data_IF_201771489124
#
_entry.id   IF_201771489124
#
_cell.length_a   1.000
_cell.length_b   1.000
_cell.length_c   1.000
_cell.angle_alpha   90.00
_cell.angle_beta   90.00
_cell.angle_gamma   90.00
#
_symmetry.space_group_name_H-M   'P 1'
#
loop_
_entity.id
_entity.type
_entity.pdbx_description
1 polymer ?
#
# COMPACT_ATOMS: atom_id res chain seq x y z
N UNK A 1 35.23 -43.08 -56.51
CA UNK A 1 35.48 -42.34 -54.51
C UNK A 1 34.82 -41.20 -54.55
N UNK A 2 33.69 -41.25 -53.94
CA UNK A 2 32.50 -40.69 -53.61
C UNK A 2 33.24 -39.79 -52.16
N UNK A 3 32.05 -38.51 -52.48
CA UNK A 3 32.80 -37.51 -51.13
C UNK A 3 31.75 -37.30 -50.70
N UNK A 4 31.20 -37.75 -49.52
CA UNK A 4 30.30 -37.36 -48.50
C UNK A 4 30.81 -36.21 -47.95
N UNK A 5 29.80 -35.28 -47.93
CA UNK A 5 29.97 -34.11 -47.65
C UNK A 5 28.59 -33.96 -46.42
N UNK A 6 29.49 -33.79 -45.30
CA UNK A 6 28.81 -33.47 -43.32
C UNK A 6 28.13 -32.49 -43.74
N UNK A 7 27.14 -31.91 -43.74
CA UNK A 7 26.25 -30.69 -43.38
C UNK A 7 26.44 -30.98 -41.70
N UNK A 8 26.89 -29.88 -40.92
CA UNK A 8 26.83 -29.53 -39.53
C UNK A 8 25.66 -28.84 -39.25
N UNK A 9 24.83 -29.02 -39.04
CA UNK A 9 23.95 -27.98 -38.27
C UNK A 9 24.02 -27.52 -37.01
N UNK A 10 24.11 -25.99 -37.11
CA UNK A 10 24.32 -25.42 -36.29
C UNK A 10 23.11 -24.95 -35.54
N UNK A 11 22.62 -25.93 -34.53
CA UNK A 11 21.69 -25.30 -33.48
C UNK A 11 22.02 -23.76 -32.95
N UNK A 12 21.50 -22.49 -33.37
CA UNK A 12 21.21 -21.69 -32.62
C UNK A 12 20.40 -21.87 -31.68
N UNK A 13 20.94 -22.01 -30.60
CA UNK A 13 20.26 -21.68 -28.94
C UNK A 13 19.83 -20.50 -28.86
N UNK A 14 18.42 -20.11 -28.85
CA UNK A 14 17.41 -18.49 -28.91
C UNK A 14 17.69 -18.98 -27.40
N UNK A 15 18.10 -17.24 -26.82
CA UNK A 15 18.20 -17.12 -25.55
C UNK A 15 16.69 -17.18 -24.93
N UNK A 16 16.81 -18.47 -24.30
CA UNK A 16 15.15 -18.71 -23.45
C UNK A 16 14.80 -17.06 -22.73
N UNK A 17 13.74 -16.26 -22.98
CA UNK A 17 13.47 -15.39 -21.66
C UNK A 17 13.81 -15.45 -20.68
N UNK A 18 14.52 -15.28 -20.15
CA UNK A 18 14.90 -14.97 -18.54
C UNK A 18 14.01 -14.84 -18.06
N UNK A 19 13.45 -15.63 -16.88
CA UNK A 19 12.48 -15.56 -15.94
C UNK A 19 12.34 -13.96 -15.40
N UNK A 20 11.42 -13.24 -15.70
CA UNK A 20 10.96 -11.64 -14.93
C UNK A 20 11.68 -11.68 -13.26
N UNK A 21 12.04 -10.87 -12.81
CA UNK A 21 12.86 -10.47 -11.25
C UNK A 21 11.62 -10.17 -11.15
N UNK A 22 11.70 -10.72 -9.46
CA UNK A 22 10.51 -10.27 -8.40
C UNK A 22 10.78 -8.96 -8.13
N UNK A 23 9.94 -8.46 -8.05
CA UNK A 23 9.01 -7.08 -7.51
C UNK A 23 9.60 -6.63 -5.85
N UNK A 24 9.09 -7.70 -5.42
CA UNK A 24 9.44 -7.90 -4.18
C UNK A 24 10.35 -9.55 -3.33
N UNK A 25 10.57 -9.71 -2.43
CA UNK A 25 10.59 -10.75 -0.97
C UNK A 25 9.81 -10.20 -0.60
N UNK A 26 8.67 -11.63 -0.03
CA UNK A 26 7.79 -11.35 0.82
C UNK A 26 8.48 -11.74 2.33
N UNK A 27 7.86 -10.90 3.42
CA UNK A 27 8.50 -11.45 4.61
C UNK A 27 8.29 -12.83 5.24
N UNK A 28 8.15 -14.07 4.73
CA UNK A 28 7.94 -15.22 4.58
C UNK A 28 8.60 -15.71 3.38
N UNK A 29 9.50 -14.86 2.83
CA UNK A 29 10.69 -15.32 1.96
C UNK A 29 10.14 -15.50 0.18
N UNK A 30 8.96 -15.76 -0.21
CA UNK A 30 8.25 -16.05 -1.08
C UNK A 30 8.47 -14.88 -2.32
N UNK A 31 9.18 -15.37 -3.63
CA UNK A 31 9.10 -14.33 -4.49
C UNK A 31 7.78 -13.85 -4.81
N UNK A 32 7.19 -12.44 -4.85
CA UNK A 32 6.32 -11.54 -5.28
C UNK A 32 6.65 -10.92 -6.50
N UNK A 33 5.87 -11.29 -7.90
CA UNK A 33 5.28 -10.77 -8.89
C UNK A 33 4.11 -9.98 -9.26
N UNK A 34 4.03 -9.37 -10.40
CA UNK A 34 3.13 -8.20 -10.12
C UNK A 34 1.75 -9.25 -10.66
N UNK A 35 0.54 -8.54 -10.03
CA UNK A 35 -0.75 -9.40 -10.34
C UNK A 35 -0.94 -9.50 -12.13
N UNK A 36 -1.77 -10.62 -12.21
CA UNK A 36 -2.33 -10.67 -13.11
C UNK A 36 -3.31 -9.14 -13.38
N UNK A 37 -3.47 -8.19 -15.00
CA UNK A 37 -4.73 -7.68 -14.75
C UNK A 37 -4.93 -7.55 -16.02
N UNK A 38 -6.24 -7.26 -15.56
CA UNK A 38 -7.44 -7.51 -17.08
C UNK A 38 -7.43 -6.68 -17.93
N UNK A 39 -7.77 -7.10 -19.35
CA UNK A 39 -7.22 -6.58 -20.51
C UNK A 39 -7.23 -5.07 -21.16
N UNK A 40 -8.38 -4.68 -20.21
CA UNK A 40 -9.31 -3.24 -20.39
C UNK A 40 -8.54 -2.64 -19.46
N UNK A 41 -7.86 -2.79 -18.58
CA UNK A 41 -7.36 -2.38 -17.50
C UNK A 41 -6.00 -1.90 -17.77
N UNK A 42 -5.46 -2.87 -18.33
CA UNK A 42 -3.55 -3.05 -18.88
C UNK A 42 -3.62 -2.33 -19.90
N UNK A 43 -4.69 -1.70 -20.72
CA UNK A 43 -4.91 -0.83 -21.77
C UNK A 43 -4.59 0.60 -21.80
N UNK A 44 -5.59 1.12 -20.73
CA UNK A 44 -5.86 2.32 -19.70
C UNK A 44 -4.74 2.64 -18.88
N UNK A 45 -3.42 1.68 -18.32
CA UNK A 45 -2.67 1.81 -17.56
C UNK A 45 -1.47 1.96 -18.90
N UNK A 46 -1.30 1.41 -19.77
CA UNK A 46 -0.29 1.27 -20.68
C UNK A 46 -0.31 2.70 -21.71
N UNK A 47 -1.86 3.36 -21.54
CA UNK A 47 -2.26 4.82 -22.49
C UNK A 47 -1.47 5.72 -21.78
N UNK A 48 -2.13 5.81 -20.23
CA UNK A 48 -1.66 6.47 -19.36
C UNK A 48 -0.28 6.35 -18.76
N UNK A 49 0.79 5.40 -19.36
CA UNK A 49 2.09 5.11 -18.91
C UNK A 49 2.43 6.08 -20.25
N UNK A 50 2.43 5.62 -21.11
CA UNK A 50 2.74 6.32 -22.30
C UNK A 50 2.82 8.00 -22.60
N UNK A 51 1.57 8.42 -22.30
CA UNK A 51 1.46 9.96 -21.80
C UNK A 51 2.17 10.45 -20.88
N UNK A 52 2.82 9.68 -19.75
CA UNK A 52 3.22 10.30 -18.81
C UNK A 52 4.77 10.00 -19.59
N UNK A 53 5.34 9.23 -19.99
CA UNK A 53 6.60 9.13 -21.06
C UNK A 53 6.68 10.18 -21.66
N UNK A 54 5.78 10.22 -22.45
CA UNK A 54 6.05 11.39 -23.55
C UNK A 54 6.35 12.99 -22.84
N UNK A 55 5.57 13.27 -21.52
CA UNK A 55 5.19 14.31 -20.60
C UNK A 55 6.74 14.32 -20.36
N UNK A 56 7.41 13.42 -19.58
CA UNK A 56 8.39 13.43 -18.73
C UNK A 56 9.93 13.37 -19.79
N UNK A 57 9.88 12.77 -20.62
CA UNK A 57 10.55 13.22 -21.81
C UNK A 57 11.25 14.43 -22.27
N UNK A 58 9.67 15.30 -22.24
CA UNK A 58 10.21 16.51 -22.79
C UNK A 58 10.19 17.35 -21.73
N UNK A 59 10.54 17.29 -20.42
CA UNK A 59 10.71 17.68 -19.40
C UNK A 59 10.80 17.12 -18.07
N UNK A 60 12.49 16.56 -18.36
CA UNK A 60 13.01 15.48 -17.35
C UNK A 60 13.72 15.98 -15.94
N UNK A 61 13.26 17.22 -16.07
CA UNK A 61 13.39 18.30 -14.38
C UNK A 61 12.43 18.59 -13.89
N UNK A 62 11.10 18.44 -14.27
CA UNK A 62 10.10 18.90 -13.95
C UNK A 62 9.55 17.69 -12.80
N UNK A 63 9.80 18.34 -11.30
CA UNK A 63 8.91 17.34 -10.84
C UNK A 63 7.82 16.91 -10.45
N UNK A 64 6.87 17.68 -11.61
CA UNK A 64 5.17 16.84 -11.48
C UNK A 64 5.60 15.87 -12.64
N UNK A 65 6.57 16.29 -13.46
CA UNK A 65 6.75 15.09 -14.55
C UNK A 65 7.34 13.73 -13.63
N UNK A 66 8.25 13.59 -13.19
CA UNK A 66 8.63 13.25 -12.45
C UNK A 66 8.09 11.96 -11.44
N UNK A 67 6.90 12.88 -10.87
CA UNK A 67 6.14 12.16 -9.67
C UNK A 67 5.16 11.15 -10.72
N UNK A 68 4.42 11.73 -11.56
CA UNK A 68 3.49 11.01 -12.75
C UNK A 68 4.49 9.62 -13.47
N UNK A 69 5.06 10.01 -13.94
CA UNK A 69 5.73 8.78 -14.48
C UNK A 69 6.22 7.86 -13.20
N UNK A 70 6.47 8.09 -12.33
CA UNK A 70 7.07 7.07 -11.02
C UNK A 70 5.68 6.12 -10.35
N UNK A 71 4.20 7.50 -10.45
CA UNK A 71 3.29 6.43 -10.47
C UNK A 71 2.50 5.96 -11.32
N UNK A 72 2.84 6.34 -12.51
CA UNK A 72 2.38 5.70 -13.72
C UNK A 72 2.78 4.01 -14.01
N UNK A 73 4.21 4.07 -13.42
CA UNK A 73 5.22 3.22 -13.79
C UNK A 73 4.50 1.32 -12.57
N UNK A 74 4.67 2.57 -11.48
CA UNK A 74 3.90 1.72 -10.10
C UNK A 74 2.54 0.93 -10.24
N UNK A 75 1.57 1.95 -11.04
CA UNK A 75 0.28 0.88 -11.05
C UNK A 75 0.04 -0.62 -11.97
N UNK A 76 1.05 -0.82 -13.36
CA UNK A 76 0.79 -2.40 -13.56
C UNK A 76 2.04 -3.01 -12.84
N UNK A 77 2.16 -2.19 -11.70
CA UNK A 77 3.19 -3.69 -10.56
C UNK A 77 4.60 -3.56 -10.66
N UNK A 78 5.29 -2.40 -11.75
CA UNK A 78 6.78 -2.07 -11.99
C UNK A 78 7.30 -1.49 -10.67
N UNK A 79 7.40 -2.06 -9.21
CA UNK A 79 7.58 -0.93 -8.44
C UNK A 79 8.73 -0.78 -7.97
N UNK A 80 9.81 -1.26 -8.64
CA UNK A 80 11.02 -1.25 -8.44
C UNK A 80 11.88 0.19 -9.50
N UNK A 81 11.26 0.23 -10.51
CA UNK A 81 11.37 0.95 -11.44
C UNK A 81 10.91 2.03 -10.85
N UNK A 82 9.70 2.37 -10.60
CA UNK A 82 9.20 3.56 -9.99
C UNK A 82 9.83 3.86 -8.38
N UNK A 83 10.18 3.29 -7.83
CA UNK A 83 11.28 3.58 -7.31
C UNK A 83 13.05 4.36 -7.72
N UNK A 84 13.48 4.06 -8.80
CA UNK A 84 14.25 4.70 -9.58
C UNK A 84 13.97 5.60 -10.12
N UNK A 85 12.57 6.11 -10.69
CA UNK A 85 11.97 7.63 -11.14
C UNK A 85 11.85 8.07 -9.67
N UNK A 86 11.87 7.93 -8.88
CA UNK A 86 11.60 8.75 -7.40
C UNK A 86 13.20 8.88 -6.92
N UNK A 87 13.73 7.89 -7.12
CA UNK A 87 15.31 8.36 -6.53
C UNK A 87 16.12 9.42 -7.32
N UNK A 88 15.48 9.48 -8.57
CA UNK A 88 15.66 10.50 -9.56
C UNK A 88 15.62 11.88 -9.10
N UNK A 89 13.79 11.78 -9.07
CA UNK A 89 13.45 12.79 -8.40
C UNK A 89 13.94 13.34 -7.22
N UNK A 90 14.30 12.20 -6.15
CA UNK A 90 14.69 13.61 -4.85
C UNK A 90 16.13 13.51 -5.18
N UNK A 91 17.04 13.07 -6.08
CA UNK A 91 18.81 13.75 -6.31
C UNK A 91 18.27 15.14 -6.66
N UNK A 92 17.67 14.89 -7.68
CA UNK A 92 16.62 16.44 -8.40
C UNK A 92 15.94 17.52 -7.64
N UNK A 93 15.54 17.10 -6.61
CA UNK A 93 14.83 17.61 -6.17
C UNK A 93 14.79 17.42 -4.35
N UNK A 94 15.62 17.39 -3.97
CA UNK A 94 16.01 17.55 -2.56
C UNK A 94 15.15 17.81 -1.30
N UNK A 95 14.16 18.70 -1.56
CA UNK A 95 13.60 19.81 -1.10
C UNK A 95 11.99 19.62 -1.04
N UNK A 96 11.66 18.37 -2.13
CA UNK A 96 10.12 18.28 -2.68
C UNK A 96 10.31 16.77 -1.70
N UNK A 97 9.18 17.42 -0.53
CA UNK A 97 8.40 16.53 -0.08
C UNK A 97 8.04 14.97 -0.78
N UNK A 98 7.27 15.19 -1.75
CA UNK A 98 6.22 14.60 -2.74
C UNK A 98 7.19 13.31 -3.23
N UNK A 99 8.48 13.60 -3.27
CA UNK A 99 9.37 12.43 -4.17
C UNK A 99 9.40 11.42 -2.85
N UNK A 100 10.07 12.00 -1.73
CA UNK A 100 10.11 10.88 -0.60
C UNK A 100 8.80 10.52 -0.33
N UNK A 101 7.65 10.87 -0.27
CA UNK A 101 6.65 10.52 0.17
C UNK A 101 5.91 9.55 -1.28
N UNK A 102 6.03 9.48 -2.01
CA UNK A 102 6.24 8.36 -3.31
C UNK A 102 6.88 7.28 -3.65
N UNK A 103 8.16 7.46 -3.07
CA UNK A 103 9.28 6.38 -2.68
C UNK A 103 9.35 5.90 -1.87
N UNK A 104 8.52 6.72 -0.22
CA UNK A 104 8.40 5.81 0.78
C UNK A 104 7.17 4.74 0.87
N UNK A 105 6.34 4.92 -0.33
CA UNK A 105 5.29 4.25 -0.35
C UNK A 105 5.43 3.02 -0.92
N UNK A 106 6.45 3.12 -1.66
CA UNK A 106 7.07 2.10 -2.52
C UNK A 106 8.17 1.09 -2.22
N UNK A 107 8.86 1.83 -1.14
CA UNK A 107 9.60 0.87 -0.28
C UNK A 107 8.49 0.32 0.78
N UNK A 108 7.19 0.57 1.41
CA UNK A 108 6.50 0.20 2.09
C UNK A 108 6.21 -1.80 0.79
N UNK A 109 5.69 -1.00 -0.42
CA UNK A 109 5.07 -2.26 -1.12
C UNK A 109 6.29 -2.65 -1.36
N UNK A 110 7.70 -3.09 -1.81
CA UNK A 110 8.50 -4.10 -1.89
C UNK A 110 9.19 -4.49 -0.33
N UNK A 111 8.63 -4.40 1.03
CA UNK A 111 8.85 -4.63 2.26
C UNK A 111 10.76 -4.04 2.75
N UNK A 112 10.44 -2.98 2.35
CA UNK A 112 12.18 -2.28 2.66
C UNK A 112 11.76 -1.26 3.55
N UNK A 113 10.91 -1.63 5.03
CA UNK A 113 10.39 -0.93 5.88
C UNK A 113 11.39 0.41 6.69
N UNK A 114 12.64 0.02 6.96
CA UNK A 114 13.60 0.78 7.32
C UNK A 114 14.08 2.13 5.88
N UNK A 115 13.54 1.61 4.63
CA UNK A 115 13.98 3.20 3.84
C UNK A 115 13.06 3.88 3.84
N UNK A 116 11.11 3.31 3.54
CA UNK A 116 10.29 3.57 3.79
C UNK A 116 10.24 5.11 4.83
N UNK A 117 10.47 4.45 6.17
CA UNK A 117 10.28 5.32 7.32
C UNK A 117 11.30 5.89 7.67
N UNK A 118 12.50 6.40 6.43
CA UNK A 118 13.61 7.54 6.25
C UNK A 118 13.12 8.42 5.51
N UNK A 119 12.59 7.65 4.76
CA UNK A 119 11.93 8.71 3.21
C UNK A 119 10.59 9.62 3.94
N UNK A 120 9.46 8.87 4.27
CA UNK A 120 8.39 9.44 5.37
C UNK A 120 8.80 10.30 5.85
N UNK A 121 9.92 10.30 7.16
CA UNK A 121 10.27 11.12 8.08
C UNK A 121 11.24 12.34 7.23
N UNK A 122 11.58 11.95 6.28
CA UNK A 122 12.15 13.23 5.73
C UNK A 122 10.99 13.95 4.81
N UNK A 123 10.08 13.24 4.56
CA UNK A 123 8.91 14.17 3.94
C UNK A 123 8.14 14.95 5.07
N UNK A 124 8.05 14.09 6.47
CA UNK A 124 7.31 15.00 7.53
C UNK A 124 7.92 16.46 8.00
N UNK A 125 9.22 16.09 7.62
CA UNK A 125 10.43 17.05 8.24
C UNK A 125 10.09 18.48 7.15
N UNK A 126 10.26 18.15 5.83
CA UNK A 126 9.91 18.81 4.55
C UNK A 126 9.04 20.08 4.79
N UNK A 127 7.82 19.59 5.09
CA UNK A 127 6.01 19.94 4.90
C UNK A 127 6.04 20.91 6.75
N UNK A 128 6.63 20.19 7.47
CA UNK A 128 6.46 21.34 8.74
C UNK A 128 6.18 23.02 8.44
N UNK A 129 5.58 23.15 9.16
CA UNK A 129 5.48 24.75 8.87
C UNK A 129 4.71 25.06 7.79
N UNK A 130 4.16 24.26 6.64
CA UNK A 130 4.12 24.77 5.25
C UNK A 130 2.59 24.52 5.54
N UNK A 131 1.37 24.95 4.25
CA UNK A 131 0.02 25.25 3.53
C UNK A 131 0.26 23.69 3.50
N UNK A 132 -0.95 22.60 3.64
CA UNK A 132 -1.21 21.50 3.07
C UNK A 132 -1.48 21.51 1.84
N UNK A 133 -1.35 20.73 0.94
CA UNK A 133 -2.32 20.64 -0.55
C UNK A 133 -2.88 19.43 -0.84
N UNK A 134 -4.09 19.64 -1.66
CA UNK A 134 -4.87 18.56 -1.86
C UNK A 134 -3.20 17.41 -2.97
N UNK A 135 -3.49 16.08 -2.79
CA UNK A 135 -2.60 15.50 -3.56
C UNK A 135 -3.43 14.74 -4.51
N UNK A 136 -3.09 14.92 -5.70
CA UNK A 136 -3.90 14.62 -7.04
C UNK A 136 -4.28 13.50 -7.39
N UNK A 137 -5.45 12.36 -7.49
CA UNK A 137 -5.40 11.11 -7.57
C UNK A 137 -5.05 10.53 -8.55
N UNK A 138 -4.30 9.18 -8.91
CA UNK A 138 -3.38 8.73 -10.06
C UNK A 138 -4.78 7.77 -10.43
N UNK A 139 -5.68 7.47 -9.52
CA UNK A 139 -6.79 6.40 -10.03
C UNK A 139 -7.98 7.58 -9.86
N UNK A 140 -8.69 8.23 -10.28
CA UNK A 140 -9.98 8.94 -9.60
C UNK A 140 -11.09 7.99 -9.05
N UNK A 141 -11.51 8.02 -8.03
CA UNK A 141 -12.81 7.55 -7.92
C UNK A 141 -13.77 8.01 -8.35
N UNK A 142 -15.07 7.19 -8.52
CA UNK A 142 -16.21 7.29 -9.35
C UNK A 142 -16.85 8.73 -9.13
N UNK A 143 -16.66 9.81 -8.09
CA UNK A 143 -17.02 11.13 -8.08
C UNK A 143 -16.56 12.06 -8.20
N UNK A 144 -15.13 11.41 -8.95
CA UNK A 144 -13.30 12.34 -9.04
C UNK A 144 -13.34 13.39 -8.04
N UNK A 145 -13.46 13.33 -6.55
CA UNK A 145 -13.50 13.88 -5.45
C UNK A 145 -11.89 13.38 -4.82
N UNK A 146 -11.05 13.77 -4.64
CA UNK A 146 -10.11 13.40 -3.70
C UNK A 146 -10.01 13.44 -2.51
N UNK A 147 -9.49 12.19 -1.54
CA UNK A 147 -9.93 12.18 -0.37
C UNK A 147 -8.63 12.32 0.74
N UNK A 148 -7.18 12.74 0.16
CA UNK A 148 -6.07 12.85 0.44
C UNK A 148 -5.50 14.49 0.33
N UNK A 149 -4.74 14.22 1.08
CA UNK A 149 -3.59 15.64 0.97
C UNK A 149 -2.16 14.86 1.55
N UNK A 150 -1.47 15.71 0.91
CA UNK A 150 0.08 15.35 0.89
C UNK A 150 0.54 15.24 2.15
N UNK A 151 0.12 16.03 3.19
CA UNK A 151 0.43 15.88 4.69
C UNK A 151 -0.03 14.61 5.43
N UNK A 152 -1.71 14.69 5.15
CA UNK A 152 -2.52 13.09 5.27
C UNK A 152 -1.80 11.90 4.74
N UNK A 153 -1.42 11.94 3.51
CA UNK A 153 -0.66 10.60 2.90
C UNK A 153 0.86 10.42 3.81
N UNK A 154 1.64 11.43 3.93
CA UNK A 154 2.96 11.50 4.24
C UNK A 154 3.14 10.55 5.90
N UNK A 155 1.92 11.20 6.73
CA UNK A 155 1.66 10.36 7.92
C UNK A 155 0.85 9.54 8.09
N UNK A 156 -0.13 8.90 7.57
CA UNK A 156 -0.33 7.74 7.04
C UNK A 156 0.29 6.86 6.83
N UNK A 157 1.15 7.25 5.66
CA UNK A 157 2.15 6.14 5.03
C UNK A 157 3.40 5.98 6.05
N UNK A 158 3.75 7.21 6.85
CA UNK A 158 4.68 6.83 8.12
C UNK A 158 4.04 6.18 9.16
N UNK A 159 2.82 6.54 9.34
CA UNK A 159 2.46 5.68 10.39
C UNK A 159 2.21 4.18 10.11
N UNK A 160 1.78 3.79 9.12
CA UNK A 160 2.20 2.14 8.12
C UNK A 160 3.21 1.55 8.17
N UNK A 161 4.57 2.20 7.84
CA UNK A 161 5.18 2.05 7.87
C UNK A 161 6.04 1.47 9.27
N UNK A 162 5.53 2.30 9.84
CA UNK A 162 5.91 1.55 11.91
C UNK A 162 5.31 0.57 12.18
N UNK A 163 3.83 0.47 12.30
CA UNK A 163 3.10 -0.85 12.44
C UNK A 163 3.53 -1.89 11.78
N UNK A 164 3.73 -2.08 10.57
CA UNK A 164 4.22 -2.76 9.48
C UNK A 164 5.61 -3.50 10.68
N UNK A 165 6.09 -2.53 10.83
CA UNK A 165 7.59 -2.89 11.60
C UNK A 165 7.58 -3.66 12.61
N UNK A 166 6.52 -3.81 13.20
CA UNK A 166 6.37 -3.64 14.98
C UNK A 166 6.16 -2.56 15.88
N UNK A 167 7.03 -1.05 15.19
CA UNK A 167 6.84 -0.28 16.36
C UNK A 167 5.47 0.83 16.50
N UNK A 168 4.76 -0.49 17.41
CA UNK A 168 3.02 0.39 17.35
C UNK A 168 3.48 1.41 17.98
N UNK A 169 4.70 2.10 18.91
CA UNK A 169 4.26 3.48 19.65
C UNK A 169 4.52 4.95 18.60
N UNK A 170 5.88 4.34 17.34
CA UNK A 170 5.43 5.23 16.42
C UNK A 170 4.24 5.57 15.59
N UNK A 171 4.22 4.21 15.65
CA UNK A 171 2.84 4.56 14.55
C UNK A 171 1.92 4.95 15.04
N UNK A 172 1.45 4.87 16.22
CA UNK A 172 0.44 5.74 16.94
C UNK A 172 0.28 7.15 16.64
N UNK A 173 2.34 7.64 17.51
CA UNK A 173 2.31 8.85 17.40
C UNK A 173 2.15 9.62 15.35
N UNK A 174 2.20 9.16 14.58
CA UNK A 174 2.28 9.03 13.50
C UNK A 174 0.46 9.40 12.54
N UNK A 175 0.01 7.96 13.36
CA UNK A 175 -1.57 8.39 13.29
C UNK A 175 -2.20 9.46 13.67
N UNK A 176 -1.85 9.97 14.90
CA UNK A 176 -2.27 10.81 15.70
C UNK A 176 -1.63 12.36 15.20
N UNK A 177 -0.92 12.43 14.51
CA UNK A 177 -0.45 13.78 13.07
C UNK A 177 -1.48 13.27 12.23
N UNK A 178 -1.78 12.43 11.68
CA UNK A 178 -2.63 12.47 10.64
C UNK A 178 -3.78 12.93 10.78
N UNK A 179 -3.97 12.34 11.87
CA UNK A 179 -5.66 12.78 12.28
C UNK A 179 -6.61 14.34 12.14
N UNK A 180 -4.81 15.54 12.27
CA UNK A 180 -4.92 16.81 12.22
C UNK A 180 -5.18 17.05 10.69
N UNK A 181 -5.08 16.06 9.50
CA UNK A 181 -5.33 16.41 8.21
C UNK A 181 -6.19 15.50 7.45
N UNK A 182 -6.90 14.57 8.72
CA UNK A 182 -7.89 13.89 8.15
C UNK A 182 -9.41 14.65 8.04
N UNK A 183 -9.65 15.41 7.30
CA UNK A 183 -10.64 16.48 6.97
C UNK A 183 -11.83 15.83 6.60
N UNK A 184 -12.12 15.01 5.71
CA UNK A 184 -12.89 14.10 5.32
C UNK A 184 -13.55 13.46 6.03
N UNK A 185 -14.82 12.43 5.32
CA UNK A 185 -14.81 11.12 5.87
C UNK A 185 -13.93 9.88 5.48
N UNK A 186 -13.58 9.86 4.16
CA UNK A 186 -12.53 8.56 3.69
C UNK A 186 -11.35 8.58 4.43
N UNK A 187 -10.63 9.96 4.85
CA UNK A 187 -9.39 10.00 5.21
C UNK A 187 -9.61 9.61 6.95
N UNK A 188 -10.50 10.89 7.29
CA UNK A 188 -10.95 10.16 8.97
C UNK A 188 -11.08 8.70 9.41
N UNK A 189 -12.01 7.98 8.64
CA UNK A 189 -11.83 6.42 8.68
C UNK A 189 -11.04 5.60 8.31
N UNK A 190 -10.04 5.84 7.51
CA UNK A 190 -8.87 5.12 6.96
C UNK A 190 -7.72 5.29 8.02
N UNK A 191 -7.19 6.82 8.54
CA UNK A 191 -6.41 7.32 9.81
C UNK A 191 -6.98 6.91 11.03
N UNK A 192 -8.20 6.91 11.31
CA UNK A 192 -9.14 5.95 12.49
C UNK A 192 -8.26 5.03 12.95
N UNK A 193 -8.55 4.01 11.91
CA UNK A 193 -8.34 2.57 11.77
C UNK A 193 -7.38 1.78 12.32
N UNK A 194 -6.46 2.68 11.06
CA UNK A 194 -4.67 2.11 12.07
C UNK A 194 -4.37 2.76 13.02
N UNK A 195 -5.04 3.66 13.41
CA UNK A 195 -4.36 4.44 14.77
C UNK A 195 -4.69 3.62 15.93
N UNK A 196 -6.47 3.07 15.74
CA UNK A 196 -7.26 1.93 16.93
C UNK A 196 -6.12 0.87 16.57
N UNK A 197 -6.15 0.57 15.39
CA UNK A 197 -5.10 -1.35 15.64
C UNK A 197 -3.74 -0.46 16.47
N UNK A 198 -3.05 0.66 16.04
CA UNK A 198 -1.34 0.66 16.91
C UNK A 198 -2.38 0.61 18.26
N UNK A 199 -3.14 1.91 18.46
CA UNK A 199 -3.35 1.48 19.91
C UNK A 199 -3.32 0.22 20.61
N UNK A 200 -4.27 -0.44 20.07
CA UNK A 200 -5.32 -2.04 20.52
C UNK A 200 -4.10 -2.94 20.68
N UNK A 201 -2.37 -2.66 19.73
CA UNK A 201 -1.31 -3.33 19.89
C UNK A 201 -0.52 -2.82 21.05
N UNK A 202 -0.86 -1.99 21.64
CA UNK A 202 0.03 -1.17 23.18
C UNK A 202 -0.83 -1.32 24.00
N UNK A 203 -1.59 -2.15 24.19
CA UNK A 203 -2.85 -2.36 25.33
C UNK A 203 -3.75 -1.08 25.30
N UNK A 204 -3.81 -0.11 24.68
CA UNK A 204 -4.31 1.17 25.25
C UNK A 204 -5.43 1.35 24.40
N UNK A 205 -6.51 -0.13 25.04
CA UNK A 205 -7.61 0.02 24.99
C UNK A 205 -8.65 1.19 24.54
N UNK A 206 -8.56 1.80 26.19
CA UNK A 206 -9.35 3.46 26.53
C UNK A 206 -9.42 3.95 25.71
N UNK A 207 -8.22 4.26 25.14
CA UNK A 207 -7.57 5.21 23.86
C UNK A 207 -8.19 5.14 22.48
N UNK A 208 -8.13 3.98 22.60
CA UNK A 208 -8.40 3.10 21.06
C UNK A 208 -9.74 3.36 20.91
N UNK A 209 -10.69 2.78 22.02
CA UNK A 209 -12.39 2.72 22.04
C UNK A 209 -13.07 4.52 21.81
N UNK A 210 -12.07 5.41 22.30
CA UNK A 210 -12.18 7.23 22.72
C UNK A 210 -11.92 7.24 20.65
N UNK A 211 -11.33 6.72 19.82
CA UNK A 211 -11.35 7.32 18.53
C UNK A 211 -12.83 6.76 17.69
N UNK A 212 -13.42 5.82 18.28
CA UNK A 212 -14.30 5.56 17.61
C UNK A 212 -16.23 6.58 18.18
N UNK A 213 -15.60 7.22 18.55
CA UNK A 213 -16.94 8.30 19.19
C UNK A 213 -16.89 9.28 18.23
N UNK A 214 -16.02 9.31 17.13
CA UNK A 214 -16.49 10.08 15.77
C UNK A 214 -16.91 9.55 14.48
N UNK A 215 -16.67 7.97 14.67
CA UNK A 215 -17.49 7.19 13.93
C UNK A 215 -18.89 7.03 13.65
N UNK A 216 -19.51 7.37 12.68
CA UNK A 216 -21.03 7.14 12.46
C UNK A 216 -21.59 6.64 11.39
N UNK A 217 -22.80 5.62 11.29
CA UNK A 217 -23.44 5.47 10.09
C UNK A 217 -23.35 6.01 9.19
N UNK A 218 -23.03 7.58 9.06
CA UNK A 218 -24.34 8.15 8.43
C UNK A 218 -23.17 8.89 7.27
N UNK A 219 -21.80 8.41 8.08
CA UNK A 219 -20.90 9.20 7.00
C UNK A 219 -21.04 8.66 5.59
N UNK A 220 -20.48 9.98 5.05
CA UNK A 220 -20.44 9.82 3.34
C UNK A 220 -19.09 9.17 2.79
N UNK A 221 -18.55 8.12 2.99
CA UNK A 221 -17.64 6.80 2.70
C UNK A 221 -17.87 7.00 1.06
N UNK A 222 -16.44 7.30 0.46
CA UNK A 222 -16.56 7.33 -1.20
C UNK A 222 -15.33 5.96 -1.54
N UNK A 223 -14.01 5.70 -0.79
CA UNK A 223 -13.41 4.58 -1.01
C UNK A 223 -13.26 3.78 0.10
N UNK A 224 -13.26 4.38 1.23
CA UNK A 224 -12.82 3.72 2.32
C UNK A 224 -13.87 2.94 3.14
N UNK A 225 -15.01 1.93 2.34
CA UNK A 225 -15.93 1.23 3.14
C UNK A 225 -15.22 0.20 4.08
N UNK A 226 -14.36 -0.89 3.52
CA UNK A 226 -14.32 -1.49 4.24
C UNK A 226 -13.66 -1.33 5.74
N UNK A 227 -13.02 0.06 5.75
CA UNK A 227 -12.78 0.52 7.18
C UNK A 227 -13.34 0.90 8.13
N UNK A 228 -14.25 1.83 7.06
CA UNK A 228 -15.68 2.42 7.60
C UNK A 228 -16.25 1.27 8.62
N UNK A 229 -16.43 -0.09 7.93
CA UNK A 229 -17.48 -1.21 8.26
C UNK A 229 -16.60 -1.65 9.43
N UNK A 230 -15.50 -2.07 9.50
CA UNK A 230 -14.44 -2.57 10.82
C UNK A 230 -14.63 -1.39 11.93
N UNK A 231 -14.46 -0.26 12.01
CA UNK A 231 -14.54 0.32 12.70
C UNK A 231 -15.97 0.75 13.68
N UNK A 232 -16.72 0.48 12.90
CA UNK A 232 -18.51 -0.06 13.43
C UNK A 232 -18.40 -0.97 14.18
N UNK A 233 -17.79 -2.38 13.51
CA UNK A 233 -17.75 -3.65 14.36
C UNK A 233 -16.67 -3.72 15.26
N UNK A 234 -15.66 -2.81 15.56
CA UNK A 234 -14.95 -2.10 17.12
C UNK A 234 -15.53 -1.68 18.06
N UNK A 235 -16.48 -0.85 17.38
CA UNK A 235 -17.63 -0.28 18.07
C UNK A 235 -18.73 -1.38 19.01
N UNK A 236 -18.60 -2.68 18.19
CA UNK A 236 -20.12 -3.20 18.53
C UNK A 236 -21.48 -3.20 17.38
N UNK A 237 -21.39 -2.75 16.76
CA UNK A 237 -22.63 -2.22 16.06
C UNK A 237 -22.90 -3.18 14.84
N UNK A 238 -21.71 -3.42 13.97
CA UNK A 238 -21.47 -4.92 13.51
C UNK A 238 -20.88 -6.20 13.59
N UNK A 239 -21.19 -7.60 13.18
CA UNK A 239 -20.11 -8.42 13.59
C UNK A 239 -19.09 -8.96 12.58
N UNK A 240 -18.06 -9.63 13.15
CA UNK A 240 -16.93 -10.13 12.62
C UNK A 240 -17.66 -10.86 11.11
N UNK A 241 -18.58 -12.18 11.64
CA UNK A 241 -19.09 -12.81 10.84
C UNK A 241 -19.85 -12.24 9.61
N UNK A 242 -20.75 -11.14 9.75
CA UNK A 242 -21.39 -10.50 8.77
C UNK A 242 -20.22 -9.57 8.08
N UNK A 243 -19.10 -9.74 8.58
CA UNK A 243 -18.27 -8.26 7.55
C UNK A 243 -17.74 -9.39 6.63
N UNK A 244 -17.27 -10.40 7.08
CA UNK A 244 -16.27 -11.89 6.53
C UNK A 244 -17.38 -12.37 5.72
N UNK A 245 -18.47 -12.08 5.45
CA UNK A 245 -19.71 -12.96 4.75
C UNK A 245 -20.27 -11.90 3.64
N UNK A 246 -19.47 -10.18 3.64
CA UNK A 246 -20.19 -9.27 2.93
C UNK A 246 -18.54 -9.59 1.78
N UNK A 247 -17.52 -9.48 2.42
CA UNK A 247 -16.11 -9.69 2.22
C UNK A 247 -15.67 -10.84 1.17
N UNK A 248 -16.72 -11.84 0.57
CA UNK A 248 -16.43 -13.11 0.42
C UNK A 248 -15.91 -13.53 -0.97
N UNK A 249 -15.65 -11.71 -1.99
CA UNK A 249 -14.76 -11.69 -3.06
C UNK A 249 -13.00 -12.35 -2.62
N UNK A 250 -12.68 -11.96 -3.65
CA UNK A 250 -11.07 -12.03 -3.89
C UNK A 250 -10.43 -10.83 -4.17
N UNK A 251 -10.70 -9.63 -3.77
CA UNK A 251 -10.40 -8.53 -4.20
C UNK A 251 -9.81 -7.38 -2.79
N UNK A 252 -9.74 -6.69 -2.77
CA UNK A 252 -8.78 -5.82 -1.69
C UNK A 252 -9.67 -5.57 -0.80
N UNK A 253 -11.35 -5.25 -0.72
CA UNK A 253 -12.20 -5.44 0.32
C UNK A 253 -12.11 -6.65 1.10
N UNK A 254 -12.19 -7.76 0.35
CA UNK A 254 -12.07 -9.10 1.06
C UNK A 254 -10.50 -9.13 1.99
N UNK A 255 -9.15 -8.98 1.52
CA UNK A 255 -8.13 -8.64 2.64
C UNK A 255 -7.85 -7.86 3.71
N UNK A 256 -8.41 -6.62 2.94
CA UNK A 256 -8.52 -5.66 4.42
C UNK A 256 -9.27 -6.03 5.45
N UNK A 257 -10.81 -6.34 5.01
CA UNK A 257 -11.63 -6.89 5.84
C UNK A 257 -10.91 -7.99 6.68
N UNK A 258 -10.68 -8.76 5.84
CA UNK A 258 -9.90 -9.99 6.51
C UNK A 258 -9.27 -9.76 7.90
N UNK A 259 -8.07 -8.64 7.49
CA UNK A 259 -7.02 -8.15 7.88
C UNK A 259 -7.42 -7.81 9.53
N UNK A 260 -8.61 -6.81 9.29
CA UNK A 260 -9.36 -5.78 10.42
C UNK A 260 -9.93 -7.09 11.70
N UNK A 261 -10.44 -7.99 10.96
CA UNK A 261 -11.29 -9.11 12.21
C UNK A 261 -9.85 -10.13 12.49
N UNK A 262 -9.33 -10.19 11.60
CA UNK A 262 -7.99 -10.88 12.92
C UNK A 262 -6.84 -10.49 13.20
N UNK A 263 -6.91 -8.79 13.26
CA UNK A 263 -6.12 -8.05 14.33
C UNK A 263 -7.14 -7.59 15.58
N UNK A 264 -8.36 -7.58 15.06
CA UNK A 264 -9.29 -7.47 16.11
C UNK A 264 -9.34 -8.83 17.40
N UNK A 265 -9.42 -10.24 16.57
CA UNK A 265 -9.25 -11.20 17.43
C UNK A 265 -7.60 -11.48 18.27
N UNK A 266 -6.75 -10.76 17.45
CA UNK A 266 -5.53 -11.05 18.21
C UNK A 266 -5.59 -10.10 19.46
N UNK A 267 -6.10 -9.06 19.10
CA UNK A 267 -5.76 -8.11 20.67
C UNK A 267 -7.07 -7.88 21.57
N UNK A 268 -7.88 -9.10 20.99
CA UNK A 268 -9.01 -9.43 22.41
C UNK A 268 -8.76 -10.85 22.58
N UNK A 269 -7.71 -11.68 23.01
CA UNK A 269 -6.92 -12.57 23.12
C UNK A 269 -7.47 -14.15 22.50
N UNK A 270 -7.90 -13.84 21.08
CA UNK A 270 -8.69 -14.98 20.49
C UNK A 270 -7.33 -15.44 19.26
N UNK A 271 -6.20 -15.90 20.06
CA UNK A 271 -5.29 -15.67 18.89
C UNK A 271 -5.34 -16.69 17.87
N UNK A 272 -5.86 -18.04 18.61
CA UNK A 272 -5.76 -19.23 17.10
C UNK A 272 -6.96 -18.52 15.88
N UNK A 273 -7.85 -17.97 16.53
CA UNK A 273 -9.18 -16.98 15.07
C UNK A 273 -8.48 -16.25 14.40
N UNK A 274 -7.49 -15.03 15.07
CA UNK A 274 -6.68 -14.18 14.39
C UNK A 274 -5.14 -14.71 13.65
N UNK A 275 -4.64 -16.13 13.69
CA UNK A 275 -3.90 -16.49 13.07
C UNK A 275 -4.44 -17.36 11.63
N UNK A 276 -5.38 -17.99 12.57
CA UNK A 276 -6.40 -18.67 11.31
C UNK A 276 -6.15 -17.66 9.63
N UNK A 277 -7.10 -16.22 10.13
CA UNK A 277 -7.47 -15.56 9.27
C UNK A 277 -6.46 -14.44 8.30
N UNK A 278 -5.06 -14.79 9.36
CA UNK A 278 -4.13 -14.30 8.56
C UNK A 278 -3.41 -14.89 7.97
N UNK A 279 -3.40 -16.54 7.97
CA UNK A 279 -2.63 -17.38 7.00
C UNK A 279 -3.90 -17.82 5.77
N UNK A 280 -5.03 -17.37 6.13
CA UNK A 280 -5.88 -17.55 4.69
C UNK A 280 -5.76 -15.88 3.99
N UNK A 281 -5.11 -15.02 4.32
CA UNK A 281 -5.17 -13.75 3.41
C UNK A 281 -3.85 -14.06 3.01
N UNK A 282 -2.94 -14.62 3.48
CA UNK A 282 -0.96 -14.78 2.85
C UNK A 282 -1.58 -16.00 1.78
N UNK A 283 -2.04 -17.11 2.39
CA UNK A 283 -1.71 -18.15 1.25
C UNK A 283 -3.16 -18.53 0.30
N UNK A 284 -4.21 -17.67 0.74
CA UNK A 284 -5.65 -17.44 -0.36
C UNK A 284 -5.82 -16.66 -1.76
N UNK A 285 -5.12 -15.15 -0.91
CA UNK A 285 -4.85 -13.82 -1.32
C UNK A 285 -3.65 -13.65 -2.47
N UNK A 286 -2.77 -14.70 -3.29
CA UNK A 286 -1.15 -13.99 -3.15
C UNK A 286 -1.49 -13.01 -4.04
N UNK A 287 -2.43 -12.65 -5.13
CA UNK A 287 -2.30 -11.38 -6.21
C UNK A 287 -2.69 -10.15 -5.00
N UNK A 288 -3.18 -10.08 -3.75
CA UNK A 288 -3.24 -9.06 -3.32
C UNK A 288 -2.02 -8.60 -2.28
N UNK A 289 -0.66 -8.94 -2.75
CA UNK A 289 0.29 -9.10 -1.85
C UNK A 289 0.42 -7.40 -1.71
N UNK A 290 0.15 -6.51 -3.05
CA UNK A 290 0.91 -5.31 -2.58
C UNK A 290 0.02 -4.40 -1.65
N UNK A 291 -1.29 -5.09 -0.98
CA UNK A 291 -2.79 -4.62 -0.55
C UNK A 291 -1.76 -4.34 0.98
N UNK A 292 -2.25 -3.08 1.85
CA UNK A 292 -1.84 -2.98 3.07
C UNK A 292 -2.51 -4.34 4.23
N UNK A 293 -3.20 -4.66 4.06
CA UNK A 293 -3.62 -5.19 4.85
C UNK A 293 -2.97 -6.71 4.50
N UNK A 294 -2.22 -7.26 3.34
CA UNK A 294 -1.75 -8.05 2.85
C UNK A 294 -0.85 -8.22 3.74
N UNK A 295 -0.10 -6.73 3.52
CA UNK A 295 1.37 -6.75 4.00
C UNK A 295 1.66 -6.78 5.15
N UNK A 296 0.24 -6.53 6.27
CA UNK A 296 0.42 -6.55 7.57
C UNK A 296 -0.07 -7.93 8.20
N UNK A 297 -0.84 -8.97 7.60
CA UNK A 297 -1.04 -10.05 7.58
C UNK A 297 0.15 -10.86 7.45
N UNK A 298 1.35 -10.35 6.26
CA UNK A 298 2.64 -11.27 6.59
C UNK A 298 3.30 -11.11 7.64
N UNK A 299 3.82 -9.77 7.58
CA UNK A 299 4.30 -9.16 8.78
C UNK A 299 3.66 -9.58 10.44
N UNK A 300 2.41 -9.71 10.52
CA UNK A 300 2.19 -10.24 11.76
C UNK A 300 2.22 -12.18 11.88
N UNK A 301 2.40 -12.28 10.50
CA UNK A 301 2.74 -14.32 10.49
C UNK A 301 4.47 -14.48 10.77
N UNK A 302 4.99 -13.47 10.22
CA UNK A 302 6.36 -13.44 10.25
C UNK A 302 6.71 -12.93 11.96
N UNK A 303 6.00 -12.10 12.57
CA UNK A 303 6.30 -11.99 14.14
C UNK A 303 5.75 -12.80 15.14
N UNK A 304 4.89 -14.09 14.54
CA UNK A 304 4.83 -15.06 15.33
C UNK A 304 5.01 -16.28 15.45
N UNK A 305 6.06 -16.39 14.13
CA UNK A 305 7.26 -17.64 14.41
C UNK A 305 8.20 -17.35 15.68
#
# INVERSE_FOLDING_TARGET
>A
MTRLTFWVALLLLLPGAQPAAPEAVSLLGKPLFPAPIAAEARRTLEENLKNAEIVYGRNPDDPDATIWIGRRVAYPGRYREAIEHFSDGVEKHPDDARMYRHRGHRYITVRDFPKAIGDLSKAASLIAGKPDQIEPDGQPNARNMPTSTLNSNIYYHLGLAHYLSGDFAKAADAYQRCLEFSKNPDMLAATTYWYYLALARLGRSTDANALLARITPEMDIIENASYHRLLRMYKGELTADSLLALASGAGLDAVTTRYGVAAWHLTNGRKDQGVALLREIVDGYPQQWPAFGYVAAEADVARAR
#
